data_IF_170518411902
#
_entry.id   IF_170518411902
#
_cell.length_a   1.000
_cell.length_b   1.000
_cell.length_c   1.000
_cell.angle_alpha   90.00
_cell.angle_beta   90.00
_cell.angle_gamma   90.00
#
_symmetry.space_group_name_H-M   'P 1'
#
loop_
_entity.id
_entity.type
_entity.pdbx_description
1 polymer ?
#
# COMPACT_ATOMS: atom_id res chain seq x y z
N UNK A 1 -30.61 -10.55 8.23
CA UNK A 1 -29.23 -9.95 9.02
C UNK A 1 -28.29 -10.16 8.01
N UNK A 2 -28.47 -9.19 7.28
CA UNK A 2 -27.16 -9.28 5.91
C UNK A 2 -26.17 -8.63 7.14
N UNK A 3 -25.41 -9.97 7.28
CA UNK A 3 -23.78 -9.48 7.97
C UNK A 3 -23.00 -8.86 6.74
N UNK A 4 -22.36 -7.42 6.87
CA UNK A 4 -21.46 -6.67 6.32
C UNK A 4 -20.42 -7.63 6.89
N UNK A 5 -19.91 -8.77 6.11
CA UNK A 5 -18.41 -8.95 6.04
C UNK A 5 -17.89 -8.08 6.24
N UNK A 6 -16.90 -7.01 7.13
CA UNK A 6 -16.09 -6.39 7.11
C UNK A 6 -15.02 -6.94 5.97
N UNK A 7 -14.45 -6.46 5.13
CA UNK A 7 -13.74 -6.86 4.33
C UNK A 7 -12.47 -6.11 4.85
N UNK A 8 -11.90 -7.54 5.67
CA UNK A 8 -10.72 -7.18 6.11
C UNK A 8 -9.29 -7.72 5.64
N UNK A 9 -8.64 -6.65 4.96
CA UNK A 9 -7.57 -6.80 4.19
C UNK A 9 -6.44 -7.89 4.83
N UNK A 10 -6.69 -9.54 3.57
CA UNK A 10 -5.79 -10.44 4.13
C UNK A 10 -4.80 -9.92 4.65
N UNK A 11 -3.96 -10.88 5.38
CA UNK A 11 -2.70 -10.86 5.48
C UNK A 11 -2.10 -11.26 4.91
N UNK A 12 -0.70 -10.63 4.38
CA UNK A 12 -0.03 -11.23 3.67
C UNK A 12 0.53 -12.57 4.57
N UNK A 13 1.29 -13.30 3.84
CA UNK A 13 2.15 -14.92 4.42
C UNK A 13 3.68 -13.70 4.40
N UNK A 14 4.30 -14.35 5.22
CA UNK A 14 6.03 -14.17 4.68
C UNK A 14 6.68 -14.02 3.22
N UNK A 15 5.94 -15.14 3.40
CA UNK A 15 6.46 -15.20 1.47
C UNK A 15 6.64 -14.51 0.64
N UNK A 16 4.54 -13.96 0.83
CA UNK A 16 4.24 -13.19 -0.41
C UNK A 16 4.52 -11.62 -0.19
N UNK A 17 5.07 -11.37 0.92
CA UNK A 17 5.50 -10.45 2.04
C UNK A 17 6.78 -9.56 1.20
N UNK A 18 8.08 -11.05 1.46
CA UNK A 18 8.65 -11.03 0.65
C UNK A 18 8.92 -10.58 -0.73
N UNK A 19 8.28 -11.12 -1.22
CA UNK A 19 8.31 -11.38 -2.62
C UNK A 19 7.41 -9.70 -3.47
N UNK A 20 6.83 -9.16 -2.76
CA UNK A 20 6.25 -7.90 -3.36
C UNK A 20 7.51 -6.90 -3.05
N UNK A 21 7.82 -6.65 -1.86
CA UNK A 21 8.97 -6.19 -1.62
C UNK A 21 9.91 -6.20 -2.26
N UNK A 22 10.57 -4.56 -2.36
CA UNK A 22 11.75 -4.24 -2.85
C UNK A 22 13.16 -4.94 -2.15
N UNK A 23 14.04 -5.28 -2.68
CA UNK A 23 15.27 -5.19 -2.05
C UNK A 23 15.70 -4.08 -1.21
N UNK A 24 15.66 -4.54 0.21
CA UNK A 24 17.02 -3.82 0.71
C UNK A 24 18.12 -3.03 0.33
N UNK A 25 18.16 -1.71 0.17
CA UNK A 25 19.75 -1.32 -0.60
C UNK A 25 20.29 -0.36 0.95
N UNK A 26 21.54 -0.48 1.18
CA UNK A 26 22.36 0.28 2.16
C UNK A 26 22.50 1.46 1.72
N UNK A 27 22.15 2.42 2.13
CA UNK A 27 23.14 3.70 1.59
C UNK A 27 23.62 4.41 2.71
N UNK A 28 25.03 4.83 2.72
CA UNK A 28 26.10 5.12 3.01
C UNK A 28 26.19 6.78 2.72
N UNK A 29 25.35 7.62 2.77
CA UNK A 29 25.70 9.15 2.88
C UNK A 29 27.10 9.63 3.07
N UNK A 30 27.78 10.46 2.48
CA UNK A 30 28.92 11.49 2.65
C UNK A 30 29.38 11.81 4.25
N UNK A 31 28.19 12.23 4.85
CA UNK A 31 28.21 12.53 6.06
C UNK A 31 26.94 11.90 7.01
N UNK A 32 27.70 11.34 7.63
CA UNK A 32 26.17 10.42 8.40
C UNK A 32 26.33 8.89 8.97
N UNK A 33 25.35 8.22 9.33
CA UNK A 33 25.07 7.16 9.90
C UNK A 33 24.58 5.94 8.15
N UNK A 34 24.76 4.87 8.66
CA UNK A 34 24.46 4.13 7.28
C UNK A 34 22.77 3.83 7.64
N UNK A 35 22.14 4.12 6.63
CA UNK A 35 20.54 3.30 6.73
C UNK A 35 20.02 3.16 5.26
N UNK A 36 19.14 2.19 5.85
CA UNK A 36 18.28 1.40 4.92
C UNK A 36 17.32 1.97 4.20
N UNK A 37 17.01 1.48 2.65
CA UNK A 37 15.77 1.73 1.73
C UNK A 37 15.56 0.97 1.15
N UNK A 38 14.31 0.78 0.56
CA UNK A 38 13.72 0.12 -0.38
C UNK A 38 14.15 0.25 -1.55
N UNK A 39 15.12 -0.44 -1.99
CA UNK A 39 15.84 -0.51 -3.88
C UNK A 39 14.74 -1.17 -4.26
N UNK A 40 14.75 -1.71 -5.88
CA UNK A 40 13.90 -2.03 -7.29
C UNK A 40 13.19 -3.09 -6.16
N UNK A 41 12.18 -2.83 -6.55
CA UNK A 41 11.28 -4.24 -6.67
C UNK A 41 11.89 -5.66 -7.72
N UNK A 42 11.90 -6.89 -8.29
CA UNK A 42 12.79 -7.86 -9.07
C UNK A 42 11.53 -8.90 -8.83
N UNK A 43 10.81 -8.91 -9.86
CA UNK A 43 9.66 -10.08 -9.55
C UNK A 43 10.35 -11.34 -10.50
N UNK A 44 11.26 -11.00 -10.85
CA UNK A 44 11.72 -12.22 -11.77
C UNK A 44 12.30 -13.25 -10.82
N UNK A 45 12.92 -12.54 -9.53
CA UNK A 45 13.61 -13.70 -8.53
C UNK A 45 12.68 -14.44 -7.69
N UNK A 46 11.14 -14.16 -7.65
CA UNK A 46 10.11 -14.44 -6.96
C UNK A 46 9.48 -16.26 -7.31
N UNK A 47 9.91 -17.19 -6.44
CA UNK A 47 9.29 -18.69 -6.19
C UNK A 47 7.75 -18.74 -7.18
N UNK A 48 7.63 -19.95 -7.72
CA UNK A 48 6.23 -20.52 -8.39
C UNK A 48 5.28 -20.67 -7.21
N UNK A 49 5.77 -20.65 -6.04
CA UNK A 49 5.10 -20.83 -4.70
C UNK A 49 4.37 -19.45 -4.75
N UNK A 50 5.48 -18.47 -4.41
CA UNK A 50 4.72 -16.95 -4.25
C UNK A 50 3.93 -16.23 -5.34
N UNK A 51 4.27 -17.09 -6.51
CA UNK A 51 3.09 -16.47 -7.76
C UNK A 51 1.71 -17.52 -7.73
N UNK A 52 1.86 -18.61 -7.27
CA UNK A 52 0.54 -19.07 -6.68
C UNK A 52 -0.47 -18.10 -5.83
N UNK A 53 0.30 -17.92 -4.36
CA UNK A 53 0.02 -17.22 -3.55
C UNK A 53 -0.45 -16.05 -4.23
N UNK A 54 0.49 -15.03 -4.70
CA UNK A 54 -0.14 -13.94 -5.20
C UNK A 54 -1.46 -14.23 -6.07
N UNK A 55 -1.96 -15.02 -6.64
CA UNK A 55 -2.82 -15.42 -7.58
C UNK A 55 -4.12 -15.64 -6.73
N UNK A 56 -4.13 -16.25 -5.27
CA UNK A 56 -4.66 -16.51 -4.32
C UNK A 56 -5.08 -15.14 -3.89
N UNK A 57 -4.89 -14.70 -2.76
CA UNK A 57 -4.17 -13.23 -2.74
C UNK A 57 -5.65 -12.04 -3.26
N UNK A 58 -4.85 -12.12 -5.00
CA UNK A 58 -5.30 -11.16 -5.43
C UNK A 58 -7.41 -11.57 -5.96
N UNK A 59 -7.56 -12.86 -5.96
CA UNK A 59 -8.63 -13.50 -5.68
C UNK A 59 -9.73 -12.95 -4.70
N UNK A 60 -8.81 -12.67 -3.38
CA UNK A 60 -9.48 -12.36 -2.29
C UNK A 60 -9.68 -10.58 -1.89
N UNK A 61 -8.64 -10.28 -2.75
CA UNK A 61 -8.55 -8.68 -2.65
C UNK A 61 -9.17 -8.19 -3.64
N UNK A 62 -10.41 -8.63 -4.96
CA UNK A 62 -11.15 -7.91 -5.38
C UNK A 62 -12.05 -7.16 -4.89
N UNK A 63 -12.70 -7.86 -3.37
CA UNK A 63 -13.60 -6.70 -2.86
C UNK A 63 -12.84 -6.04 -1.86
N UNK A 64 -11.70 -6.09 -1.96
CA UNK A 64 -11.37 -4.87 -0.90
C UNK A 64 -10.99 -3.26 -1.79
N UNK A 65 -10.63 -3.52 -2.84
CA UNK A 65 -10.72 -2.28 -3.66
C UNK A 65 -11.69 -1.67 -3.63
N UNK A 66 -13.19 -2.25 -3.47
CA UNK A 66 -14.29 -1.95 -3.51
C UNK A 66 -14.47 -0.17 -2.51
N UNK A 67 -14.50 0.49 -3.07
CA UNK A 67 -15.04 2.11 -1.72
C UNK A 67 -15.88 1.35 -0.62
N UNK A 68 -15.71 2.40 0.56
CA UNK A 68 -16.55 1.64 1.83
C UNK A 68 -18.19 2.46 1.30
N UNK A 69 -19.27 1.17 1.71
CA UNK A 69 -20.81 1.80 1.42
C UNK A 69 -20.87 2.68 2.15
N UNK A 70 -22.00 3.61 2.02
CA UNK A 70 -22.53 5.20 2.41
C UNK A 70 -23.01 4.41 3.82
N UNK A 71 -23.34 3.52 4.29
CA UNK A 71 -24.20 3.08 5.54
C UNK A 71 -23.14 2.89 6.43
N UNK A 72 -21.98 2.02 5.90
CA UNK A 72 -21.03 1.54 6.50
C UNK A 72 -20.38 2.45 6.61
N UNK A 73 -19.63 3.39 5.95
CA UNK A 73 -18.94 4.80 6.31
C UNK A 73 -20.22 5.79 7.63
N UNK A 74 -21.23 5.68 7.49
CA UNK A 74 -21.90 6.41 8.43
C UNK A 74 -22.07 5.55 9.85
N UNK A 75 -22.26 4.59 10.02
CA UNK A 75 -22.13 3.95 11.12
C UNK A 75 -20.41 3.41 11.58
N UNK A 76 -19.19 3.88 10.96
CA UNK A 76 -18.31 3.60 11.14
C UNK A 76 -18.10 5.21 11.88
N UNK A 77 -18.33 6.57 11.11
CA UNK A 77 -18.38 7.97 11.70
C UNK A 77 -19.19 7.80 12.95
N UNK A 78 -20.49 7.19 13.26
CA UNK A 78 -20.95 7.08 14.54
C UNK A 78 -20.53 6.49 15.75
N UNK A 79 -19.51 5.23 15.03
CA UNK A 79 -18.74 4.54 16.48
C UNK A 79 -17.61 5.45 16.57
N UNK A 80 -17.32 6.45 16.11
CA UNK A 80 -15.64 7.52 15.89
C UNK A 80 -16.02 8.32 16.97
N UNK A 81 -17.48 8.97 16.62
CA UNK A 81 -18.31 9.91 17.59
C UNK A 81 -18.74 9.90 18.74
N UNK A 82 -18.88 8.65 19.08
CA UNK A 82 -19.08 8.20 20.29
C UNK A 82 -17.98 7.75 21.31
N UNK A 83 -16.62 7.50 20.45
CA UNK A 83 -15.48 7.42 20.98
C UNK A 83 -14.54 8.97 21.52
N UNK A 84 -14.77 9.25 20.52
CA UNK A 84 -14.27 10.93 20.16
C UNK A 84 -14.83 12.19 21.00
N UNK A 85 -15.59 11.95 22.01
CA UNK A 85 -16.44 12.70 22.49
C UNK A 85 -15.78 14.22 23.44
N UNK A 86 -15.94 14.97 22.64
CA UNK A 86 -16.00 16.72 23.40
C UNK A 86 -15.58 17.93 21.98
N UNK A 87 -16.46 18.71 22.23
CA UNK A 87 -17.75 18.74 22.38
C UNK A 87 -18.73 18.45 20.99
N UNK A 88 -20.11 18.66 21.29
CA UNK A 88 -20.90 17.64 20.82
C UNK A 88 -21.36 18.93 19.05
N UNK A 89 -21.27 17.63 18.39
CA UNK A 89 -21.62 17.96 17.18
C UNK A 89 -23.20 18.00 17.03
N UNK A 90 -23.23 19.28 16.38
CA UNK A 90 -25.07 19.04 16.28
C UNK A 90 -25.60 17.94 15.64
N UNK A 91 -26.88 17.44 15.58
CA UNK A 91 -27.25 16.33 14.75
C UNK A 91 -27.31 17.16 12.54
N UNK A 92 -27.11 18.27 12.45
CA UNK A 92 -27.44 18.81 11.15
C UNK A 92 -26.33 19.20 11.29
N UNK A 93 -24.79 19.31 11.92
CA UNK A 93 -23.35 19.08 11.51
C UNK A 93 -23.26 17.72 11.30
N UNK A 94 -23.75 16.68 11.70
CA UNK A 94 -23.84 15.57 11.60
C UNK A 94 -24.04 15.11 10.23
N UNK A 95 -24.82 15.20 10.01
CA UNK A 95 -25.64 14.96 8.27
C UNK A 95 -24.91 15.59 7.48
N UNK A 96 -24.55 17.07 7.42
CA UNK A 96 -23.88 17.77 6.57
C UNK A 96 -22.39 16.81 6.87
N UNK A 97 -21.43 17.02 7.64
CA UNK A 97 -20.04 16.49 7.80
C UNK A 97 -19.94 14.97 6.83
N UNK A 98 -21.46 14.12 7.45
CA UNK A 98 -21.79 12.60 6.95
C UNK A 98 -21.14 12.40 5.31
N UNK A 99 -21.86 13.33 4.80
CA UNK A 99 -21.63 13.91 3.48
C UNK A 99 -20.29 14.02 2.29
N UNK A 100 -20.00 14.98 3.31
CA UNK A 100 -18.31 15.53 3.20
C UNK A 100 -17.46 14.42 3.19
N UNK A 101 -17.36 13.72 4.01
CA UNK A 101 -16.51 12.34 4.67
C UNK A 101 -16.73 11.25 3.32
N UNK A 102 -17.69 10.97 3.35
CA UNK A 102 -18.29 10.39 2.27
C UNK A 102 -17.78 10.42 0.86
N UNK A 103 -17.85 11.59 0.33
CA UNK A 103 -17.26 11.97 -0.86
C UNK A 103 -15.87 11.54 -1.08
N UNK A 104 -15.38 12.38 0.26
CA UNK A 104 -13.72 12.97 0.16
C UNK A 104 -13.11 11.41 0.14
N UNK A 105 -13.62 10.34 0.80
CA UNK A 105 -13.27 9.37 1.63
C UNK A 105 -13.75 7.93 -0.04
N UNK A 106 -14.44 8.44 -0.85
CA UNK A 106 -15.05 7.57 -1.68
C UNK A 106 -14.43 6.82 -2.80
N UNK A 107 -12.61 7.77 -2.78
CA UNK A 107 -11.49 7.64 -3.50
C UNK A 107 -10.70 6.12 -2.98
N UNK A 108 -10.87 5.97 -1.36
CA UNK A 108 -10.49 5.04 -0.54
C UNK A 108 -10.81 3.64 -0.49
N UNK A 109 -9.25 2.08 -0.51
CA UNK A 109 -10.64 1.12 -0.37
C UNK A 109 -11.15 1.05 0.75
N UNK A 110 -12.71 0.36 1.14
CA UNK A 110 -13.17 0.93 2.61
C UNK A 110 -12.50 0.01 3.35
N UNK A 111 -11.53 -1.23 3.14
CA UNK A 111 -11.19 -1.80 4.25
C UNK A 111 -9.58 -0.65 5.05
N UNK A 112 -9.54 -0.51 3.88
CA UNK A 112 -8.42 1.08 4.55
C UNK A 112 -9.24 2.11 5.40
N UNK A 113 -10.45 2.49 4.83
CA UNK A 113 -11.25 3.55 5.67
C UNK A 113 -11.41 2.58 6.94
N UNK A 114 -11.97 1.48 6.97
CA UNK A 114 -12.82 1.11 8.34
C UNK A 114 -11.44 1.25 9.31
N UNK A 115 -9.99 0.18 8.77
CA UNK A 115 -8.72 0.73 9.75
C UNK A 115 -8.75 2.08 9.98
N UNK A 116 -8.97 2.69 9.24
CA UNK A 116 -8.22 3.95 9.82
C UNK A 116 -9.19 4.93 10.30
N UNK A 117 -10.83 4.35 10.61
CA UNK A 117 -11.74 4.91 11.67
C UNK A 117 -10.94 4.18 12.96
N UNK A 118 -11.06 2.89 12.94
CA UNK A 118 -10.53 2.17 14.13
C UNK A 118 -9.16 2.52 14.77
N UNK A 119 -8.33 3.34 14.31
CA UNK A 119 -7.06 3.19 14.39
C UNK A 119 -7.40 4.89 14.91
N UNK A 120 -8.01 6.01 14.64
CA UNK A 120 -8.62 7.13 14.79
C UNK A 120 -9.43 7.44 16.32
N UNK A 121 -10.25 6.40 16.43
CA UNK A 121 -10.73 5.91 17.95
C UNK A 121 -9.69 5.63 18.95
N UNK A 122 -8.71 5.20 18.38
CA UNK A 122 -7.50 5.22 19.25
C UNK A 122 -6.85 6.28 20.38
N UNK A 123 -6.38 7.18 18.73
CA UNK A 123 -5.11 8.02 18.70
C UNK A 123 -5.84 9.57 18.78
N UNK A 124 -6.94 9.52 18.39
CA UNK A 124 -7.64 10.91 18.59
C UNK A 124 -8.57 11.27 19.92
N UNK A 125 -7.94 12.08 20.67
CA UNK A 125 -8.76 12.67 21.53
C UNK A 125 -10.01 13.68 21.04
N UNK A 126 -10.17 14.49 19.86
CA UNK A 126 -11.46 15.36 19.60
C UNK A 126 -11.43 14.72 18.31
N UNK A 127 -12.79 14.78 17.81
CA UNK A 127 -13.19 13.96 16.41
C UNK A 127 -12.33 14.79 14.85
N UNK A 128 -11.98 13.87 14.48
CA UNK A 128 -10.52 14.30 13.72
C UNK A 128 -11.60 14.92 11.87
N UNK A 129 -10.89 15.89 11.60
CA UNK A 129 -11.63 16.23 10.61
C UNK A 129 -11.40 15.49 9.23
N UNK A 130 -11.44 15.29 8.14
CA UNK A 130 -11.77 14.70 7.23
C UNK A 130 -10.35 14.77 6.22
N UNK A 131 -9.43 15.60 5.94
CA UNK A 131 -8.02 15.72 6.03
C UNK A 131 -6.94 15.03 6.99
N UNK A 132 -7.26 15.15 8.79
CA UNK A 132 -6.97 13.88 9.65
C UNK A 132 -6.99 12.60 9.09
N UNK A 133 -8.13 12.26 9.28
CA UNK A 133 -8.94 10.84 8.92
C UNK A 133 -7.67 10.32 7.39
N UNK A 134 -8.27 11.49 6.57
CA UNK A 134 -7.40 11.32 5.27
C UNK A 134 -5.67 10.65 5.31
N UNK A 135 -5.07 11.42 6.14
CA UNK A 135 -3.79 11.75 6.02
C UNK A 135 -3.39 10.47 6.87
N UNK A 136 -3.88 9.78 7.93
CA UNK A 136 -4.21 8.23 8.38
C UNK A 136 -4.09 6.85 7.36
N UNK A 137 -5.16 7.47 6.45
CA UNK A 137 -5.80 6.23 5.43
C UNK A 137 -4.84 6.06 4.40
N UNK A 138 -4.44 7.23 3.62
CA UNK A 138 -4.09 7.34 2.15
C UNK A 138 -2.55 6.93 1.89
N UNK A 139 -1.96 6.93 2.75
CA UNK A 139 -0.70 5.78 2.97
C UNK A 139 -0.49 4.36 2.56
N UNK A 140 -1.74 4.06 3.71
CA UNK A 140 -2.07 2.49 3.74
C UNK A 140 -2.78 2.01 2.19
N UNK A 141 -3.80 3.52 1.81
CA UNK A 141 -4.24 2.75 0.62
C UNK A 141 -2.97 2.83 -0.65
N UNK A 142 -2.00 3.39 -0.59
CA UNK A 142 -0.83 3.66 -1.63
C UNK A 142 -0.27 2.58 -1.46
N UNK A 143 -0.16 2.44 -0.15
CA UNK A 143 1.05 0.76 0.58
C UNK A 143 0.28 -0.46 -0.35
N UNK A 144 -1.29 -0.31 -0.03
CA UNK A 144 -1.99 -1.83 -0.75
C UNK A 144 -2.13 -1.65 -2.41
N UNK A 145 -2.17 -0.52 -2.87
CA UNK A 145 -2.15 -0.17 -4.16
C UNK A 145 -1.10 -0.64 -4.86
N UNK A 146 0.04 -0.80 -3.82
CA UNK A 146 1.29 -0.64 -4.82
C UNK A 146 1.25 -2.13 -4.43
N UNK A 147 1.08 -2.86 -3.59
CA UNK A 147 1.06 -4.24 -3.03
C UNK A 147 0.36 -5.35 -3.91
N UNK A 148 -1.32 -4.47 -4.48
CA UNK A 148 -1.86 -5.25 -5.86
C UNK A 148 -1.44 -5.04 -6.74
N UNK A 149 -0.79 -4.03 -7.38
CA UNK A 149 -0.03 -3.48 -8.59
C UNK A 149 0.68 -4.67 -8.73
N UNK A 150 2.11 -5.05 -7.72
CA UNK A 150 3.26 -6.16 -7.83
C UNK A 150 2.98 -7.16 -7.71
N UNK A 151 1.59 -7.67 -6.52
CA UNK A 151 1.00 -9.09 -6.81
C UNK A 151 0.25 -9.53 -8.15
N UNK A 152 -0.57 -7.97 -8.90
CA UNK A 152 -0.89 -8.38 -10.60
C UNK A 152 0.74 -8.98 -11.38
N UNK A 153 1.21 -8.08 -11.13
CA UNK A 153 2.56 -8.34 -12.22
C UNK A 153 2.91 -9.98 -11.62
N UNK A 154 3.35 -10.03 -10.42
CA UNK A 154 4.00 -11.39 -10.18
C UNK A 154 3.65 -12.36 -10.66
N UNK A 155 1.82 -12.53 -10.09
CA UNK A 155 0.85 -13.39 -11.04
C UNK A 155 1.30 -14.07 -12.22
N UNK A 156 1.00 -12.81 -13.27
CA UNK A 156 1.47 -12.73 -14.40
C UNK A 156 3.24 -12.82 -14.45
N UNK A 157 3.38 -14.52 -14.59
CA UNK A 157 4.59 -14.85 -15.20
C UNK A 157 5.44 -13.87 -15.64
N UNK A 158 6.76 -13.34 -14.62
CA UNK A 158 7.17 -11.86 -15.37
C UNK A 158 8.14 -11.94 -16.45
N UNK A 159 8.04 -11.35 -17.32
CA UNK A 159 9.32 -10.89 -18.72
C UNK A 159 10.64 -11.51 -18.21
N UNK A 160 11.29 -12.04 -18.83
CA UNK A 160 12.64 -12.35 -18.41
C UNK A 160 13.40 -10.95 -17.59
N UNK A 161 14.48 -11.27 -17.25
CA UNK A 161 14.99 -10.10 -16.84
C UNK A 161 15.79 -9.48 -17.72
N UNK A 162 15.26 -7.82 -18.18
CA UNK A 162 15.96 -7.54 -19.35
C UNK A 162 17.36 -7.36 -18.59
N UNK A 163 17.81 -8.04 -20.15
CA UNK A 163 19.82 -7.87 -19.92
C UNK A 163 20.16 -6.51 -20.09
N UNK A 164 20.12 -6.17 -18.63
CA UNK A 164 21.26 -5.15 -18.58
C UNK A 164 22.38 -5.20 -20.19
N UNK A 165 21.80 -4.33 -20.70
CA UNK A 165 22.90 -3.62 -22.13
C UNK A 165 24.50 -3.61 -21.54
N UNK A 166 25.20 -4.71 -21.52
CA UNK A 166 26.51 -4.24 -21.07
C UNK A 166 27.19 -2.76 -21.22
N UNK A 167 27.47 -2.42 -20.28
CA UNK A 167 28.17 -0.93 -20.83
C UNK A 167 29.00 -1.07 -21.79
N UNK A 168 28.58 -0.19 -23.04
CA UNK A 168 29.68 0.42 -23.92
C UNK A 168 30.81 0.90 -23.24
N UNK A 169 31.24 0.17 -22.65
CA UNK A 169 33.08 0.48 -22.74
C UNK A 169 33.25 1.49 -23.98
N UNK A 170 32.98 2.37 -24.19
CA UNK A 170 33.88 3.20 -24.99
C UNK A 170 35.23 3.66 -24.16
N UNK A 171 36.16 3.14 -24.80
CA UNK A 171 37.42 3.42 -24.63
C UNK A 171 38.52 2.28 -24.19
N UNK A 172 38.29 1.31 -23.83
CA UNK A 172 39.13 0.27 -24.05
C UNK A 172 39.52 -0.40 -25.39
N UNK A 173 40.39 0.20 -25.94
CA UNK A 173 40.98 -0.22 -27.52
C UNK A 173 42.03 -1.59 -27.12
N UNK A 174 42.18 -2.39 -28.42
CA UNK A 174 42.95 -3.57 -28.17
C UNK A 174 44.34 -2.51 -27.62
N UNK A 175 45.03 -3.15 -26.92
CA UNK A 175 46.74 -2.59 -26.50
C UNK A 175 46.76 -3.90 -25.99
N UNK A 176 46.79 -5.17 -27.09
CA UNK A 176 47.79 -6.18 -27.47
C UNK A 176 48.29 -6.22 -28.85
N UNK A 177 48.94 -5.72 -29.39
CA UNK A 177 50.25 -5.52 -30.41
C UNK A 177 50.91 -4.58 -30.44
N UNK A 178 51.71 -4.26 -29.73
CA UNK A 178 52.88 -3.79 -30.08
C UNK A 178 53.99 -4.80 -30.16
N UNK A 179 54.54 -5.12 -31.07
CA UNK A 179 56.47 -5.27 -31.07
C UNK A 179 57.13 -5.84 -30.21
N UNK A 180 57.20 -7.20 -30.38
CA UNK A 180 58.85 -7.68 -30.32
C UNK A 180 59.31 -7.43 -31.87
N UNK A 181 60.28 -6.55 -32.36
CA UNK A 181 60.70 -6.70 -33.28
C UNK A 181 62.13 -5.74 -32.80
#
# INVERSE_FOLDING_TARGET
MTGHQLATIPSLSLLLKTALAGKPEYRFPESGGSYTVEGPWEPWNASEAAREEARVWLKAVGHIERPLDKRALVMAMAKLSMATAKPKMTLQDAGVKGEVYYTTLADLPGAVVLAGFEEAIKTFRWFPSVAELRGLMEPKANELRLQIERARTLARKPEPRPKLAAPKLKGFGDMTKAEKD
#
